data_IF_488755603559
#
_entry.id   IF_488755603559
#
_cell.length_a   1.000
_cell.length_b   1.000
_cell.length_c   1.000
_cell.angle_alpha   90.00
_cell.angle_beta   90.00
_cell.angle_gamma   90.00
#
_symmetry.space_group_name_H-M   'P 1'
#
loop_
_entity.id
_entity.type
_entity.pdbx_description
1 polymer ?
#
# COMPACT_ATOMS: atom_id res chain seq x y z
N UNK A 1 15.29 -6.43 -4.65
CA UNK A 1 16.00 -7.12 -5.67
C UNK A 1 14.76 -8.27 -6.06
N UNK A 2 14.85 -8.61 -7.24
CA UNK A 2 14.27 -9.10 -7.60
C UNK A 2 14.60 -10.35 -7.23
N UNK A 3 14.52 -11.59 -7.29
CA UNK A 3 14.57 -12.88 -6.85
C UNK A 3 14.56 -13.79 -8.35
N UNK A 4 13.13 -13.53 -8.75
CA UNK A 4 13.10 -14.09 -10.00
C UNK A 4 12.60 -12.54 -11.35
N UNK A 5 13.24 -12.76 -12.28
CA UNK A 5 12.94 -11.87 -13.56
C UNK A 5 11.25 -11.80 -13.36
N UNK A 6 10.62 -10.91 -13.95
CA UNK A 6 9.20 -10.61 -14.49
C UNK A 6 8.80 -11.65 -15.57
N UNK A 7 8.00 -12.16 -15.29
CA UNK A 7 6.95 -13.23 -16.05
C UNK A 7 5.73 -13.22 -15.99
N UNK A 8 5.01 -13.30 -17.52
CA UNK A 8 3.89 -13.25 -17.74
C UNK A 8 3.40 -14.46 -17.49
N UNK A 9 2.31 -14.98 -16.62
CA UNK A 9 1.44 -16.26 -16.31
C UNK A 9 -0.05 -16.34 -17.11
N UNK A 10 0.20 -17.06 -18.07
CA UNK A 10 -1.15 -17.48 -18.24
C UNK A 10 -2.30 -17.98 -17.85
N UNK A 11 -3.31 -17.54 -17.56
CA UNK A 11 -4.20 -18.64 -16.88
C UNK A 11 -5.31 -18.81 -17.58
N UNK A 12 -5.53 -20.07 -17.98
CA UNK A 12 -6.70 -20.05 -18.98
C UNK A 12 -7.92 -20.90 -18.14
N UNK A 13 -7.08 -21.73 -16.84
CA UNK A 13 -7.85 -22.78 -16.56
C UNK A 13 -9.00 -22.01 -15.04
N UNK A 14 -9.54 -22.97 -14.45
CA UNK A 14 -10.62 -22.79 -13.32
C UNK A 14 -9.21 -22.48 -12.37
N UNK A 15 -8.81 -23.03 -12.11
CA UNK A 15 -7.70 -23.78 -11.22
C UNK A 15 -6.04 -23.84 -12.21
N UNK A 16 -4.63 -23.59 -11.96
CA UNK A 16 -3.69 -23.73 -12.35
C UNK A 16 -2.93 -23.39 -11.50
N UNK A 17 -1.77 -24.15 -11.83
CA UNK A 17 -0.74 -23.98 -10.43
C UNK A 17 0.88 -23.71 -11.68
N UNK A 18 1.86 -23.28 -10.73
CA UNK A 18 2.63 -22.63 -11.63
C UNK A 18 4.09 -22.78 -10.52
N UNK A 19 4.99 -23.58 -10.87
CA UNK A 19 6.20 -23.68 -10.19
C UNK A 19 7.04 -22.72 -10.30
N UNK A 20 7.96 -23.00 -9.35
CA UNK A 20 9.48 -21.62 -9.40
C UNK A 20 10.08 -22.32 -8.61
N UNK A 21 11.60 -22.11 -9.35
CA UNK A 21 12.52 -23.15 -8.79
C UNK A 21 14.04 -22.56 -8.80
N UNK A 22 14.65 -22.64 -7.49
CA UNK A 22 16.15 -21.70 -7.48
C UNK A 22 15.44 -20.62 -6.29
N UNK A 23 14.24 -21.07 -5.31
CA UNK A 23 14.34 -20.03 -4.31
C UNK A 23 14.77 -20.56 -3.25
N UNK A 24 15.66 -19.60 -2.16
CA UNK A 24 16.67 -19.87 -1.06
C UNK A 24 15.85 -19.68 -0.08
N UNK A 25 14.22 -19.03 -0.02
CA UNK A 25 14.08 -18.06 1.22
C UNK A 25 12.27 -18.20 0.68
N UNK A 26 11.22 -18.18 1.19
CA UNK A 26 9.99 -17.80 1.03
C UNK A 26 9.60 -16.48 0.93
N UNK A 27 9.24 -16.07 -0.76
CA UNK A 27 9.23 -15.02 -1.39
C UNK A 27 7.96 -14.15 -0.84
N UNK A 28 8.29 -12.85 -1.49
CA UNK A 28 7.14 -11.82 -1.03
C UNK A 28 6.70 -11.68 -2.51
N UNK A 29 5.47 -12.42 -3.19
CA UNK A 29 5.17 -12.25 -4.77
C UNK A 29 4.81 -10.44 -4.92
N UNK A 30 4.68 -10.39 -6.13
CA UNK A 30 4.69 -8.86 -6.84
C UNK A 30 3.62 -9.40 -7.64
N UNK A 31 2.29 -9.67 -7.67
CA UNK A 31 1.81 -10.19 -8.65
C UNK A 31 0.43 -9.60 -9.48
N UNK A 32 -0.11 -9.63 -10.60
CA UNK A 32 -0.38 -8.41 -11.18
C UNK A 32 -0.04 -7.54 -11.85
N UNK A 33 1.43 -7.29 -11.97
CA UNK A 33 2.34 -6.45 -12.00
C UNK A 33 1.44 -5.22 -13.57
N UNK A 34 2.02 -3.98 -13.60
CA UNK A 34 1.22 -3.11 -14.44
C UNK A 34 -0.46 -3.17 -14.34
N UNK A 35 -1.19 -3.81 -13.93
CA UNK A 35 -2.43 -3.71 -13.57
C UNK A 35 -2.41 -5.39 -15.54
N UNK A 36 -1.75 -6.09 -15.26
CA UNK A 36 -1.93 -7.33 -16.72
C UNK A 36 -2.93 -7.48 -16.74
N UNK A 37 -4.24 -7.54 -16.06
CA UNK A 37 -5.44 -7.73 -16.31
C UNK A 37 -6.57 -7.34 -15.51
N UNK A 38 -7.74 -7.21 -15.34
CA UNK A 38 -9.02 -6.06 -15.15
C UNK A 38 -9.29 -7.40 -14.32
N UNK A 39 -8.87 -7.88 -13.42
CA UNK A 39 -9.89 -8.17 -12.06
C UNK A 39 -9.44 -8.01 -10.53
N UNK A 40 -10.03 -8.89 -10.09
CA UNK A 40 -10.00 -8.63 -8.28
C UNK A 40 -8.68 -9.74 -8.16
N UNK A 41 -7.99 -9.22 -7.35
CA UNK A 41 -7.11 -10.12 -7.20
C UNK A 41 -7.08 -10.63 -4.97
N UNK A 42 -7.06 -11.79 -4.96
CA UNK A 42 -7.35 -12.33 -3.83
C UNK A 42 -6.38 -13.15 -2.93
N UNK A 43 -5.48 -12.04 -2.34
CA UNK A 43 -4.10 -12.58 -2.01
C UNK A 43 -3.98 -12.47 -0.29
N UNK A 44 -3.52 -13.04 0.65
CA UNK A 44 -3.37 -12.46 1.93
C UNK A 44 -2.56 -12.32 2.15
N UNK A 45 -1.77 -11.21 1.66
CA UNK A 45 -0.93 -10.39 1.99
C UNK A 45 -0.25 -9.98 3.47
N UNK A 46 0.51 -9.59 4.25
CA UNK A 46 0.51 -9.82 5.34
C UNK A 46 0.98 -8.30 5.20
N UNK A 47 0.51 -7.39 6.79
CA UNK A 47 1.31 -5.84 6.56
C UNK A 47 2.58 -5.60 6.30
N UNK A 48 3.65 -7.02 7.10
CA UNK A 48 4.47 -7.01 6.57
C UNK A 48 5.55 -6.69 4.95
N UNK A 49 4.39 -7.71 4.53
CA UNK A 49 4.25 -8.14 3.05
C UNK A 49 3.92 -6.84 2.17
N UNK A 50 2.97 -6.09 2.51
CA UNK A 50 2.70 -4.62 1.85
C UNK A 50 3.72 -3.58 2.08
N UNK A 51 4.28 -3.49 3.40
CA UNK A 51 4.97 -2.44 3.66
C UNK A 51 6.79 -3.07 2.81
N UNK A 52 7.07 -3.97 2.59
CA UNK A 52 7.80 -4.74 1.98
C UNK A 52 7.31 -4.05 0.06
N UNK A 53 6.74 -4.44 -0.30
CA UNK A 53 6.26 -4.33 -1.09
C UNK A 53 6.41 -2.70 -1.74
N UNK A 54 5.51 -2.05 -0.74
CA UNK A 54 5.50 -0.65 -1.25
C UNK A 54 6.87 0.40 -1.39
N UNK A 55 7.97 -0.36 -0.70
CA UNK A 55 9.39 0.57 0.17
C UNK A 55 10.45 -0.26 -1.47
N UNK A 56 9.79 -1.64 -1.42
CA UNK A 56 10.83 -1.99 -2.79
C UNK A 56 10.74 -2.55 -3.71
N UNK A 57 9.20 -3.02 -4.11
CA UNK A 57 8.65 -3.16 -5.63
C UNK A 57 9.55 -2.95 -6.37
N UNK A 58 10.10 -3.33 -7.81
CA UNK A 58 10.64 -2.91 -8.81
C UNK A 58 9.48 -2.35 -9.49
N UNK A 59 8.22 -2.64 -9.85
CA UNK A 59 7.29 -2.62 -9.80
C UNK A 59 6.15 -1.02 -9.71
N UNK A 60 6.24 -0.49 -10.37
CA UNK A 60 5.81 0.72 -10.36
C UNK A 60 4.29 1.28 -9.64
N UNK A 61 3.42 0.70 -10.50
CA UNK A 61 1.88 -0.02 -9.65
C UNK A 61 2.05 -0.72 -8.62
N UNK A 62 2.77 -1.39 -8.22
CA UNK A 62 2.42 -2.51 -7.36
C UNK A 62 3.13 -1.86 -6.34
N UNK A 63 3.93 -0.92 -5.87
CA UNK A 63 4.90 0.28 -4.93
C UNK A 63 3.37 0.88 -4.92
N UNK A 64 2.62 1.16 -5.32
CA UNK A 64 1.05 2.13 -5.32
C UNK A 64 0.31 1.51 -4.85
N UNK A 65 -0.32 0.49 -5.27
CA UNK A 65 -1.13 -0.42 -4.84
C UNK A 65 -0.52 -0.92 -3.82
N UNK A 66 0.45 -1.18 -2.86
CA UNK A 66 0.51 -2.10 -2.07
C UNK A 66 0.67 -0.99 -0.75
N UNK A 67 0.93 0.43 -1.23
CA UNK A 67 0.60 1.55 -0.32
C UNK A 67 -0.79 1.92 0.01
N UNK A 68 -1.41 1.95 -1.13
CA UNK A 68 -3.04 1.74 -1.06
C UNK A 68 -3.74 1.35 -0.09
N UNK A 69 -3.73 -0.40 -0.42
CA UNK A 69 -4.05 -1.85 0.84
C UNK A 69 -3.48 -1.16 1.96
N UNK A 70 -2.43 -1.15 2.80
CA UNK A 70 -2.19 -0.56 3.79
C UNK A 70 -2.43 0.84 4.22
N UNK A 71 -2.79 1.87 3.19
CA UNK A 71 -3.22 3.25 4.17
C UNK A 71 -5.29 2.69 3.86
N UNK A 72 -6.28 2.06 3.15
CA UNK A 72 -7.29 1.77 3.27
C UNK A 72 -7.67 0.56 4.45
N UNK A 73 -6.54 -0.25 4.92
CA UNK A 73 -6.26 -1.15 6.32
C UNK A 73 -6.47 -0.28 7.51
N UNK A 74 -5.88 0.92 7.00
CA UNK A 74 -4.94 1.82 8.12
C UNK A 74 -6.25 2.85 8.69
N UNK A 75 -7.08 3.21 7.52
CA UNK A 75 -8.11 3.91 8.00
C UNK A 75 -9.50 2.56 8.15
N UNK A 76 -9.29 1.68 7.48
CA UNK A 76 -10.73 0.84 8.17
C UNK A 76 -10.41 0.30 9.68
N UNK A 77 -9.07 0.29 9.83
CA UNK A 77 -8.83 0.15 11.51
C UNK A 77 -8.57 1.02 12.50
N UNK A 78 -9.18 2.30 11.43
CA UNK A 78 -9.32 3.36 12.27
C UNK A 78 -10.77 3.47 12.65
N UNK A 79 -11.63 3.38 11.23
CA UNK A 79 -12.88 3.61 11.35
C UNK A 79 -13.52 2.33 12.47
N UNK A 80 -13.32 1.21 12.73
CA UNK A 80 -13.29 -0.05 13.21
C UNK A 80 -13.74 0.79 14.72
N UNK A 81 -12.12 1.17 15.21
CA UNK A 81 -11.49 2.11 16.79
C UNK A 81 -12.76 2.59 17.48
N UNK A 82 -12.64 2.01 19.06
CA UNK A 82 -14.01 3.01 19.90
C UNK A 82 -13.52 4.46 19.21
N UNK A 83 -14.31 5.40 20.10
CA UNK A 83 -14.04 6.82 19.59
C UNK A 83 -13.15 7.29 21.30
N UNK A 84 -11.98 7.87 20.70
CA UNK A 84 -11.18 8.53 22.06
C UNK A 84 -9.96 7.69 22.42
N UNK A 85 -9.76 6.27 21.29
CA UNK A 85 -8.45 6.28 21.16
C UNK A 85 -7.46 6.59 20.38
N UNK A 86 -6.78 7.44 21.13
CA UNK A 86 -5.32 7.87 19.79
C UNK A 86 -4.38 6.48 19.48
N UNK A 87 -4.94 6.15 18.00
CA UNK A 87 -4.69 5.49 17.59
C UNK A 87 -3.72 6.01 16.38
N UNK A 88 -2.50 5.93 16.90
CA UNK A 88 -1.32 6.27 15.65
C UNK A 88 -1.03 4.58 14.70
N UNK A 89 -0.81 5.01 13.47
CA UNK A 89 -0.72 4.42 12.34
C UNK A 89 0.49 3.64 12.49
N UNK A 90 0.27 2.16 12.23
CA UNK A 90 1.45 0.73 12.18
C UNK A 90 2.78 1.29 11.78
N UNK A 91 3.56 1.32 12.56
CA UNK A 91 5.36 1.49 12.79
C UNK A 91 5.41 0.80 11.23
N UNK A 92 4.87 -0.13 10.74
CA UNK A 92 5.38 -0.31 9.28
C UNK A 92 4.94 0.45 8.09
N UNK A 93 3.48 0.84 8.24
CA UNK A 93 2.71 1.75 7.67
C UNK A 93 3.84 3.18 7.55
N UNK A 94 3.41 3.59 8.38
CA UNK A 94 4.68 4.93 8.61
C UNK A 94 5.80 4.96 8.08
N UNK A 95 6.51 3.65 8.10
CA UNK A 95 7.94 3.48 7.73
C UNK A 95 8.16 3.11 6.22
N UNK A 96 6.79 2.56 5.08
CA UNK A 96 6.56 2.47 4.31
C UNK A 96 6.70 3.74 3.45
N UNK A 97 5.91 4.73 4.36
CA UNK A 97 5.96 6.25 4.07
C UNK A 97 6.66 6.74 3.93
N UNK A 98 8.08 7.01 5.08
CA UNK A 98 9.15 7.40 5.07
C UNK A 98 9.93 7.01 3.76
N UNK A 99 9.96 5.85 3.45
CA UNK A 99 10.60 5.10 2.67
C UNK A 99 10.49 6.01 1.06
N UNK A 100 8.92 6.02 0.63
CA UNK A 100 8.92 6.42 -0.81
C UNK A 100 9.62 8.25 -0.18
N UNK A 101 8.94 8.48 0.15
CA UNK A 101 9.26 10.01 0.79
C UNK A 101 10.86 10.22 0.89
N UNK A 102 11.29 9.11 0.86
CA UNK A 102 12.97 9.79 1.21
C UNK A 102 13.42 9.30 -0.39
N UNK A 103 12.77 8.21 -0.88
CA UNK A 103 13.38 7.57 -2.07
C UNK A 103 13.81 8.48 -3.14
N UNK A 104 14.94 8.36 -3.46
CA UNK A 104 16.06 8.98 -4.63
C UNK A 104 16.35 8.25 -5.70
N UNK A 105 16.11 7.02 -5.59
CA UNK A 105 16.34 6.22 -6.79
C UNK A 105 15.44 6.45 -7.74
N UNK A 106 13.98 6.60 -7.58
CA UNK A 106 13.02 6.56 -8.50
C UNK A 106 13.13 8.18 -9.05
N UNK A 107 13.30 7.99 -10.65
CA UNK A 107 12.99 9.48 -11.00
C UNK A 107 12.23 9.50 -11.57
N UNK A 108 10.75 8.98 -11.67
CA UNK A 108 9.65 9.51 -11.71
C UNK A 108 8.78 9.80 -10.44
N UNK A 109 9.00 11.25 -10.20
CA UNK A 109 8.36 12.08 -8.75
C UNK A 109 6.82 11.75 -8.62
N UNK A 110 5.81 12.17 -10.05
CA UNK A 110 4.75 11.60 -9.73
C UNK A 110 3.68 10.27 -9.38
N UNK A 111 4.57 9.51 -9.81
CA UNK A 111 4.74 7.40 -8.96
C UNK A 111 5.05 8.16 -7.53
N UNK A 112 5.97 8.70 -6.96
CA UNK A 112 6.14 8.90 -5.57
C UNK A 112 4.92 9.60 -5.20
N UNK A 113 4.69 11.01 -5.77
CA UNK A 113 4.23 11.46 -5.22
C UNK A 113 2.35 10.45 -4.93
N UNK A 114 1.99 9.92 -6.32
CA UNK A 114 0.71 8.92 -6.54
C UNK A 114 0.43 7.90 -4.71
N UNK A 115 2.30 7.31 -4.85
CA UNK A 115 2.21 6.25 -3.52
C UNK A 115 1.94 7.21 -2.58
N UNK A 116 2.37 8.44 -1.65
CA UNK A 116 1.86 9.14 -0.78
C UNK A 116 0.52 9.50 -0.26
N UNK A 117 -0.46 9.43 -1.09
CA UNK A 117 -1.80 9.74 -1.36
C UNK A 117 -2.52 8.74 -0.70
N UNK A 118 -3.10 9.37 0.53
CA UNK A 118 -3.82 8.42 1.15
C UNK A 118 -5.43 7.80 0.10
N UNK A 119 -5.80 6.34 0.21
CA UNK A 119 -6.67 5.64 -0.83
C UNK A 119 -7.79 6.56 -0.43
N UNK A 120 -8.87 7.09 -1.60
CA UNK A 120 -9.80 7.35 -1.37
C UNK A 120 -10.87 6.96 -0.87
N UNK A 121 -11.93 7.45 -0.38
CA UNK A 121 -12.80 7.33 0.61
C UNK A 121 -13.96 6.81 -0.12
N UNK A 122 -14.67 6.61 -1.68
CA UNK A 122 -15.12 6.11 -2.92
C UNK A 122 -14.38 4.50 -2.52
N UNK A 123 -13.18 4.47 -3.19
CA UNK A 123 -12.12 3.55 -2.90
C UNK A 123 -12.44 2.35 -1.95
N UNK A 124 -12.55 3.31 -0.41
CA UNK A 124 -12.38 2.22 0.42
C UNK A 124 -14.05 1.89 0.97
N UNK A 125 -15.42 2.56 0.17
CA UNK A 125 -16.43 2.31 0.50
C UNK A 125 -16.58 0.61 -0.23
N UNK A 126 -15.71 0.62 -1.36
CA UNK A 126 -16.62 -0.42 -2.28
C UNK A 126 -16.07 -1.64 -1.88
N UNK A 127 -15.06 -1.71 -0.98
CA UNK A 127 -14.47 -2.62 -0.03
C UNK A 127 -15.05 -3.12 1.31
N UNK A 128 -15.88 -2.05 1.72
CA UNK A 128 -17.04 -2.17 3.47
C UNK A 128 -18.23 -3.08 3.13
N UNK A 129 -18.64 -3.68 3.83
CA UNK A 129 -19.57 -3.96 3.86
C UNK A 129 -21.09 -3.13 5.04
N UNK A 130 -22.05 -2.95 3.76
CA UNK A 130 -23.30 -1.88 3.89
C UNK A 130 -23.74 -2.11 5.96
N UNK A 131 -24.07 -1.47 6.92
CA UNK A 131 -24.34 0.21 6.97
C UNK A 131 -22.84 0.78 6.99
N UNK A 132 -22.79 1.79 6.43
CA UNK A 132 -21.12 2.64 6.53
C UNK A 132 -21.71 3.93 6.82
N UNK A 133 -21.39 4.71 7.84
CA UNK A 133 -21.37 6.14 8.56
C UNK A 133 -20.06 6.89 7.62
N UNK A 134 -20.87 7.43 6.72
CA UNK A 134 -19.78 8.05 5.71
C UNK A 134 -18.51 9.59 6.55
N UNK A 135 -19.86 9.82 7.82
CA UNK A 135 -18.86 10.72 8.78
C UNK A 135 -17.97 10.41 9.26
N UNK A 136 -18.20 8.68 9.93
CA UNK A 136 -16.86 8.54 10.90
C UNK A 136 -16.03 8.07 9.18
N UNK A 137 -15.96 7.38 8.82
CA UNK A 137 -15.53 7.03 7.45
C UNK A 137 -14.27 8.56 7.47
N UNK A 138 -15.26 9.49 6.90
CA UNK A 138 -13.96 11.21 7.09
C UNK A 138 -13.41 10.97 8.14
N UNK A 139 -13.79 10.90 9.25
CA UNK A 139 -13.05 10.96 10.81
C UNK A 139 -11.65 10.50 10.96
N UNK A 140 -12.30 8.92 10.48
CA UNK A 140 -10.78 8.24 10.47
C UNK A 140 -9.98 8.07 9.03
N UNK A 141 -10.52 8.46 7.88
CA UNK A 141 -9.74 8.77 7.01
C UNK A 141 -8.90 10.26 7.26
N UNK A 142 -8.99 11.65 8.33
CA UNK A 142 -8.59 12.64 8.31
C UNK A 142 -7.08 12.35 9.55
N UNK A 143 -8.21 11.60 10.85
CA UNK A 143 -7.14 11.22 11.69
C UNK A 143 -5.72 10.32 10.98
N UNK A 144 -5.53 9.18 10.18
CA UNK A 144 -4.82 8.62 9.18
C UNK A 144 -4.27 9.79 9.07
N UNK A 145 -4.54 10.90 7.85
CA UNK A 145 -3.66 11.64 7.82
C UNK A 145 -2.79 12.53 8.67
N UNK A 146 -3.78 12.73 9.35
CA UNK A 146 -2.50 13.47 10.76
C UNK A 146 -1.68 12.19 11.21
N UNK A 147 -1.65 11.48 11.71
CA UNK A 147 -1.08 10.43 12.16
C UNK A 147 0.25 10.82 11.44
N UNK A 148 -0.10 10.41 9.55
CA UNK A 148 0.98 10.60 8.94
C UNK A 148 1.82 11.94 9.07
N UNK A 149 1.57 12.89 8.69
CA UNK A 149 1.87 13.92 8.89
C UNK A 149 2.50 14.29 10.09
N UNK A 150 2.08 13.98 11.30
CA UNK A 150 2.88 13.98 12.76
C UNK A 150 4.14 13.49 12.57
N UNK A 151 3.96 12.18 12.39
CA UNK A 151 5.14 11.29 12.45
C UNK A 151 6.23 11.38 11.53
N UNK A 152 6.03 11.75 10.22
CA UNK A 152 7.09 12.19 9.48
C UNK A 152 7.29 13.75 8.84
N UNK A 153 6.78 14.72 10.04
CA UNK A 153 6.84 15.94 9.50
C UNK A 153 8.01 16.58 9.12
N UNK A 154 8.94 15.89 10.01
CA UNK A 154 10.60 16.52 9.47
C UNK A 154 10.99 15.42 8.26
N UNK A 155 10.88 15.00 7.52
CA UNK A 155 10.80 14.25 6.40
C UNK A 155 10.25 14.83 5.25
N UNK A 156 9.01 15.26 5.48
CA UNK A 156 8.24 15.95 4.67
C UNK A 156 8.58 17.60 4.84
N UNK A 157 8.68 18.41 5.77
CA UNK A 157 9.23 19.18 5.40
C UNK A 157 10.73 19.39 4.52
N UNK A 158 11.62 18.29 4.87
CA UNK A 158 13.04 18.18 4.19
C UNK A 158 12.68 18.01 2.79
N UNK A 159 12.31 17.18 2.11
CA UNK A 159 12.50 16.88 1.13
C UNK A 159 11.26 18.22 -0.23
N UNK A 160 10.34 19.33 0.92
CA UNK A 160 9.38 19.90 0.27
C UNK A 160 10.58 21.05 -0.22
N UNK A 161 11.58 21.18 0.86
CA UNK A 161 12.46 22.19 0.43
C UNK A 161 13.72 21.40 -0.77
N UNK A 162 13.62 20.64 -1.13
CA UNK A 162 14.35 20.10 -1.40
C UNK A 162 14.33 19.82 -3.30
N UNK A 163 12.38 19.85 -3.52
CA UNK A 163 11.97 20.39 -4.56
C UNK A 163 11.62 21.77 -5.57
#
# INVERSE_FOLDING_TARGET
KELVPSKVLELTEVEQSFKFEGLDAEPVPSLLRDFSAPVKLDYPYTDEDLAFLAAYDTDSFNRWEAAQMLGAKAIKDQYAAESGGDHAVSQGFAEAMRRILNDRETQDLSLLAYALILPAESAILETMTPPIDPVRLHDAWGAVRLSIAATLRADFQRRYEEL
#
